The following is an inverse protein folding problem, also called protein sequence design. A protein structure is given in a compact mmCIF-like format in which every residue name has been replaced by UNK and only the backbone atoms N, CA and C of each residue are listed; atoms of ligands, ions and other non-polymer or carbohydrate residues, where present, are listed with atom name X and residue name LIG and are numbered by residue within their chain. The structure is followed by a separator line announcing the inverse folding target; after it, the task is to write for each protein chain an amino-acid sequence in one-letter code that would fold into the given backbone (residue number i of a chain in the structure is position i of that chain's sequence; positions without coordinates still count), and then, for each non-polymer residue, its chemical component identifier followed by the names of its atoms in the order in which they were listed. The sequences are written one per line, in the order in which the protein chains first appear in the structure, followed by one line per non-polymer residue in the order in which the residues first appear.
data_IF_159266683742
#
_entry.id   IF_159266683742
#
_cell.length_a   1.000
_cell.length_b   1.000
_cell.length_c   1.000
_cell.angle_alpha   90.00
_cell.angle_beta   90.00
_cell.angle_gamma   90.00
#
_symmetry.space_group_name_H-M   'P 1'
#
loop_
_entity.id
_entity.type
_entity.pdbx_description
1 polymer ?
#
# COMPACT_ATOMS: atom_id res chain seq x y z
N UNK A 1 9.27 -29.57 -2.32
CA UNK A 1 7.79 -28.41 -2.66
C UNK A 1 7.74 -27.54 -3.52
N UNK A 2 7.05 -27.76 -4.99
CA UNK A 2 6.97 -26.26 -5.36
C UNK A 2 6.53 -25.19 -4.78
N UNK A 3 7.56 -23.51 -4.91
CA UNK A 3 7.16 -22.85 -4.23
C UNK A 3 5.71 -22.17 -4.78
N UNK A 4 4.88 -22.47 -4.48
CA UNK A 4 3.38 -22.04 -4.60
C UNK A 4 3.05 -20.70 -4.09
N UNK A 5 4.10 -20.25 -4.00
CA UNK A 5 3.89 -18.05 -3.84
C UNK A 5 3.29 -17.73 -4.43
N UNK A 6 3.14 -16.38 -4.54
CA UNK A 6 2.45 -15.94 -5.55
C UNK A 6 3.22 -14.33 -5.37
N UNK A 7 4.04 -13.75 -6.34
CA UNK A 7 4.57 -12.66 -6.13
C UNK A 7 3.50 -11.71 -6.66
N UNK A 8 4.21 -10.39 -5.30
CA UNK A 8 3.18 -9.49 -5.31
C UNK A 8 4.52 -7.91 -5.02
N UNK A 9 3.92 -7.32 -6.35
CA UNK A 9 4.54 -6.37 -6.25
C UNK A 9 3.76 -5.02 -6.73
N UNK A 10 4.03 -4.18 -5.74
CA UNK A 10 3.42 -2.52 -5.52
C UNK A 10 4.42 -1.51 -6.25
N UNK A 11 4.29 -0.95 -7.46
CA UNK A 11 4.93 0.72 -8.17
C UNK A 11 3.96 1.41 -7.70
N UNK A 12 4.14 2.97 -7.03
CA UNK A 12 3.81 3.90 -6.61
C UNK A 12 4.62 4.94 -7.35
N UNK A 13 3.89 6.09 -7.81
CA UNK A 13 4.72 7.28 -8.65
C UNK A 13 4.52 8.59 -7.78
N UNK A 14 5.55 9.03 -7.39
CA UNK A 14 5.96 10.36 -7.19
C UNK A 14 5.97 11.27 -7.94
N UNK A 15 5.95 10.84 -10.06
CA UNK A 15 5.57 12.19 -10.40
C UNK A 15 3.98 12.40 -9.82
N UNK A 16 4.37 14.21 -10.60
CA UNK A 16 2.68 14.76 -10.39
C UNK A 16 2.23 15.59 -11.49
N UNK A 17 3.29 15.37 -12.69
CA UNK A 17 3.19 15.16 -13.97
C UNK A 17 2.18 13.74 -14.65
N UNK A 18 2.85 12.88 -14.32
CA UNK A 18 1.98 11.57 -14.94
C UNK A 18 1.86 11.21 -13.51
N UNK A 19 0.29 10.61 -13.38
CA UNK A 19 -0.16 10.14 -12.31
C UNK A 19 -0.21 8.43 -12.41
N UNK A 20 0.48 7.53 -11.98
CA UNK A 20 0.14 6.05 -11.76
C UNK A 20 0.70 5.46 -10.92
N UNK A 21 0.47 4.43 -10.95
CA UNK A 21 0.58 3.21 -9.90
C UNK A 21 -0.05 1.91 -10.57
N UNK A 22 0.82 1.09 -9.99
CA UNK A 22 0.76 -0.30 -10.84
C UNK A 22 0.72 -1.45 -9.37
N UNK A 23 0.21 -2.04 -9.34
CA UNK A 23 -0.64 -3.28 -8.28
C UNK A 23 -0.34 -4.56 -9.70
N UNK A 24 0.61 -5.58 -9.21
CA UNK A 24 0.80 -6.80 -9.97
C UNK A 24 0.80 -8.14 -8.69
N UNK A 25 -0.31 -8.86 -9.50
CA UNK A 25 -0.38 -10.17 -8.25
C UNK A 25 -0.48 -11.69 -8.56
N UNK A 26 0.98 -12.13 -8.98
CA UNK A 26 0.68 -13.33 -9.67
C UNK A 26 0.94 -12.63 -11.24
N UNK A 27 0.06 -13.38 -11.93
CA UNK A 27 -0.35 -12.84 -13.87
C UNK A 27 -1.24 -11.53 -13.52
N UNK A 28 -1.81 -11.22 -12.45
CA UNK A 28 -2.84 -10.01 -12.62
C UNK A 28 -2.47 -8.49 -12.42
N UNK A 29 -2.46 -8.15 -12.94
CA UNK A 29 -2.26 -6.62 -13.39
C UNK A 29 -2.98 -5.40 -13.23
N UNK A 30 -3.22 -4.51 -11.85
CA UNK A 30 -4.01 -3.19 -11.90
C UNK A 30 -3.25 -2.35 -12.28
N UNK A 31 -3.31 -1.59 -13.22
CA UNK A 31 -2.93 -0.25 -13.07
C UNK A 31 -3.85 1.00 -12.99
N UNK A 32 -3.36 1.54 -12.21
CA UNK A 32 -4.04 3.39 -11.70
C UNK A 32 -3.66 4.43 -12.28
N UNK A 33 -4.33 4.78 -13.79
CA UNK A 33 -4.05 6.37 -13.87
C UNK A 33 -4.33 7.17 -13.69
N UNK A 34 -4.35 8.36 -13.28
CA UNK A 34 -5.46 9.25 -12.77
C UNK A 34 -6.63 9.89 -14.16
N UNK A 35 -6.99 9.39 -14.74
CA UNK A 35 -7.87 9.79 -15.91
C UNK A 35 -8.66 11.49 -15.66
N UNK A 36 -8.90 12.00 -14.39
CA UNK A 36 -9.30 13.46 -14.32
C UNK A 36 -9.14 13.65 -12.75
N UNK A 37 -8.61 12.68 -11.60
CA UNK A 37 -8.84 12.43 -10.53
C UNK A 37 -7.59 13.58 -10.11
N UNK A 38 -6.63 14.23 -10.65
CA UNK A 38 -5.85 14.64 -10.00
C UNK A 38 -4.76 13.88 -8.62
N UNK A 39 -3.91 14.25 -7.96
CA UNK A 39 -2.78 13.22 -6.68
C UNK A 39 -4.02 12.49 -5.85
N UNK A 40 -3.66 11.15 -5.64
CA UNK A 40 -3.80 10.60 -4.34
C UNK A 40 -3.39 9.42 -4.35
N UNK A 41 -4.31 8.56 -2.92
CA UNK A 41 -3.67 7.27 -2.39
C UNK A 41 -4.86 6.18 -3.23
N UNK A 42 -4.11 5.24 -3.33
CA UNK A 42 -5.09 4.21 -4.13
C UNK A 42 -4.90 3.17 -2.75
N UNK A 43 -6.36 2.66 -2.97
CA UNK A 43 -6.48 1.50 -1.61
C UNK A 43 -6.88 0.29 -2.51
N UNK A 44 -6.24 -0.58 -2.04
CA UNK A 44 -6.84 -2.15 -3.07
C UNK A 44 -6.88 -2.92 -1.78
N UNK A 45 -7.74 -3.41 -1.59
CA UNK A 45 -8.39 -4.89 -0.72
C UNK A 45 -8.10 -5.93 -1.42
N UNK A 46 -8.31 -7.22 -1.09
CA UNK A 46 -7.49 -8.22 -1.95
C UNK A 46 -8.03 -9.67 -0.52
N UNK A 47 -8.74 -10.57 -0.86
CA UNK A 47 -9.52 -11.47 -0.24
C UNK A 47 -7.84 -12.55 0.17
N UNK A 48 -7.37 -12.65 1.22
CA UNK A 48 -6.46 -13.57 0.65
C UNK A 48 -6.67 -15.32 1.12
N UNK A 49 -7.93 -16.04 1.07
CA UNK A 49 -8.54 -17.26 0.41
C UNK A 49 -7.87 -17.36 -1.38
N UNK A 50 -8.53 -16.17 -1.66
CA UNK A 50 -8.73 -16.31 -3.45
C UNK A 50 -7.93 -15.35 -3.85
N UNK A 51 -7.07 -14.34 -3.69
CA UNK A 51 -6.71 -13.17 -3.72
C UNK A 51 -7.62 -12.20 -4.48
N UNK A 52 -8.68 -12.30 -4.60
CA UNK A 52 -9.93 -11.85 -5.44
C UNK A 52 -9.83 -10.14 -4.85
N UNK A 53 -9.78 -9.04 -5.68
CA UNK A 53 -9.46 -7.94 -5.18
C UNK A 53 -10.98 -7.65 -4.95
N UNK A 54 -11.17 -7.32 -3.54
CA UNK A 54 -13.19 -6.91 -3.46
C UNK A 54 -12.78 -5.21 -2.97
N UNK A 55 -12.26 -4.59 -2.57
CA UNK A 55 -12.17 -3.29 -2.97
C UNK A 55 -10.92 -2.66 -3.84
N UNK A 56 -11.32 -1.33 -4.10
CA UNK A 56 -10.17 -0.89 -5.22
C UNK A 56 -10.82 0.73 -5.71
N UNK A 57 -10.38 1.44 -4.75
CA UNK A 57 -10.58 3.01 -5.07
C UNK A 57 -9.37 3.99 -4.61
N UNK A 58 -9.77 5.34 -5.48
CA UNK A 58 -9.12 6.32 -4.97
C UNK A 58 -9.28 7.36 -4.10
N UNK A 59 -8.52 7.75 -2.92
CA UNK A 59 -9.00 8.77 -2.45
C UNK A 59 -7.58 10.09 -2.27
N UNK A 60 -8.23 10.98 -1.85
CA UNK A 60 -8.10 12.06 -2.25
C UNK A 60 -7.28 13.03 -0.37
N UNK A 61 -8.44 12.50 0.36
CA UNK A 61 -8.02 13.21 1.34
C UNK A 61 -7.07 12.63 2.49
N UNK A 62 -6.19 13.60 2.86
CA UNK A 62 -5.21 12.80 3.82
C UNK A 62 -5.55 12.91 5.27
N UNK A 63 -6.33 12.73 5.55
CA UNK A 63 -6.83 12.78 6.98
C UNK A 63 -8.68 12.17 7.62
N UNK A 64 -9.03 11.14 6.27
CA UNK A 64 -10.07 10.66 6.04
C UNK A 64 -9.46 8.58 5.86
N UNK A 65 -9.94 7.73 6.84
CA UNK A 65 -9.46 6.71 6.72
C UNK A 65 -10.57 6.29 5.73
N UNK A 66 -10.33 4.95 4.89
CA UNK A 66 -11.05 4.21 3.96
C UNK A 66 -12.37 3.25 4.27
N UNK A 67 -13.62 3.78 3.98
CA UNK A 67 -14.50 2.92 4.31
C UNK A 67 -14.62 1.67 3.69
N UNK A 68 -14.07 0.94 4.31
CA UNK A 68 -13.75 -0.18 3.85
C UNK A 68 -14.80 -1.70 4.23
N UNK A 69 -15.98 -1.15 4.59
CA UNK A 69 -16.98 -1.73 5.56
C UNK A 69 -16.91 -3.25 6.31
N UNK A 70 -17.29 -4.30 5.80
CA UNK A 70 -17.14 -5.61 6.10
C UNK A 70 -15.69 -6.52 6.00
N UNK A 71 -14.56 -5.58 4.99
CA UNK A 71 -13.68 -6.08 4.40
C UNK A 71 -12.15 -5.58 5.56
N UNK A 72 -12.78 -4.81 7.00
CA UNK A 72 -11.84 -4.47 7.70
C UNK A 72 -11.60 -5.68 8.35
N UNK A 73 -10.98 -6.95 8.22
CA UNK A 73 -10.79 -8.25 9.02
C UNK A 73 -9.65 -8.35 8.41
N UNK A 74 -8.72 -10.03 9.06
CA UNK A 74 -7.97 -10.53 8.79
C UNK A 74 -7.90 -11.70 8.03
N UNK A 75 -8.98 -11.86 7.13
CA UNK A 75 -9.44 -12.08 6.07
C UNK A 75 -8.64 -11.62 5.01
N UNK A 76 -8.42 -10.26 4.61
CA UNK A 76 -7.69 -9.53 4.04
C UNK A 76 -6.54 -8.80 3.94
N UNK A 77 -5.93 -8.69 2.95
CA UNK A 77 -4.66 -7.80 2.80
C UNK A 77 -4.95 -6.82 2.05
N UNK A 78 -4.53 -5.93 3.19
CA UNK A 78 -4.41 -3.99 2.51
C UNK A 78 -3.18 -3.52 1.36
N UNK A 79 -3.30 -3.10 0.40
CA UNK A 79 -2.41 -2.94 -0.27
C UNK A 79 -2.56 -1.12 -0.83
N UNK A 80 -1.49 -0.02 -0.25
CA UNK A 80 -1.78 1.22 -0.57
C UNK A 80 -0.70 1.83 -1.60
N UNK A 81 -1.15 2.36 -2.60
CA UNK A 81 0.32 3.21 -3.40
C UNK A 81 -0.29 4.53 -3.40
N UNK A 82 0.73 5.09 -3.68
CA UNK A 82 0.54 6.42 -4.15
C UNK A 82 0.60 7.16 -5.81
N UNK A 83 -0.60 8.04 -6.00
CA UNK A 83 -0.23 8.66 -7.18
C UNK A 83 0.22 10.65 -7.03
N UNK A 84 1.33 10.20 -7.33
CA UNK A 84 1.84 11.26 -7.19
C UNK A 84 1.76 12.91 -6.36
N UNK A 85 1.50 12.30 -4.96
CA UNK A 85 1.27 13.15 -3.67
C UNK A 85 2.48 13.92 -3.14
N UNK A 86 1.69 14.87 -3.36
CA UNK A 86 2.77 16.18 -2.27
C UNK A 86 2.97 15.92 -1.13
N UNK A 87 4.12 16.50 -0.28
CA UNK A 87 4.53 16.36 1.35
C UNK A 87 3.22 17.24 1.99
N UNK A 88 2.94 18.48 0.87
CA UNK A 88 1.31 18.86 1.76
C UNK A 88 0.16 17.91 1.93
N UNK A 89 0.14 16.90 1.69
CA UNK A 89 -0.85 16.46 1.63
C UNK A 89 -0.42 14.45 2.15
N UNK A 90 0.16 14.51 3.26
CA UNK A 90 0.84 13.51 3.67
C UNK A 90 -0.31 12.81 4.17
N UNK A 91 -0.25 11.62 5.21
CA UNK A 91 -1.60 11.16 6.05
C UNK A 91 -1.58 11.77 7.72
N UNK A 92 -2.36 11.87 7.87
CA UNK A 92 -2.67 12.70 9.32
C UNK A 92 -4.17 12.25 10.09
N UNK A 93 -4.06 12.36 11.13
CA UNK A 93 -5.32 11.69 11.49
C UNK A 93 -5.98 10.51 11.53
N UNK A 94 -7.23 10.40 11.48
CA UNK A 94 -8.06 9.05 10.73
C UNK A 94 -7.12 8.01 9.87
N UNK A 95 -6.73 8.52 9.11
CA UNK A 95 -5.83 8.03 7.87
C UNK A 95 -4.43 7.63 8.19
N UNK A 96 -4.06 8.13 8.73
CA UNK A 96 -2.53 7.78 9.39
C UNK A 96 -2.90 6.74 10.74
N UNK A 97 -3.88 6.86 11.76
CA UNK A 97 -4.06 6.22 12.58
C UNK A 97 -4.25 4.52 11.52
N UNK A 98 -5.27 4.58 10.39
CA UNK A 98 -5.63 2.90 9.97
C UNK A 98 -4.83 2.57 9.50
N UNK A 99 -3.47 3.30 8.84
CA UNK A 99 -2.26 2.77 8.27
C UNK A 99 -1.67 2.23 9.07
N UNK A 100 -1.02 3.05 10.73
CA UNK A 100 -0.39 3.07 11.14
C UNK A 100 -0.35 0.96 11.81
N UNK A 101 -2.11 0.98 12.25
CA UNK A 101 -2.94 -0.49 12.85
C UNK A 101 -2.94 -1.25 11.85
N UNK A 102 -2.86 -1.03 10.57
CA UNK A 102 -2.95 -2.15 9.22
C UNK A 102 -1.55 -2.14 8.72
N UNK A 103 -0.22 -1.67 9.44
CA UNK A 103 1.06 -3.02 9.02
C UNK A 103 2.00 -1.44 8.17
N UNK A 104 1.97 -0.48 8.47
CA UNK A 104 2.57 0.98 8.27
C UNK A 104 3.64 1.48 9.96
N UNK A 105 4.48 1.84 9.33
CA UNK A 105 5.89 1.41 10.67
C UNK A 105 6.53 3.01 10.12
N UNK A 106 7.70 2.38 9.97
CA UNK A 106 9.11 3.34 9.79
C UNK A 106 8.72 4.56 8.43
N UNK A 107 8.62 3.92 7.42
CA UNK A 107 8.68 5.00 6.30
C UNK A 107 7.00 5.75 6.52
N UNK A 108 6.10 5.29 7.01
CA UNK A 108 5.06 6.34 6.99
C UNK A 108 5.73 7.19 8.04
N UNK A 109 5.88 7.26 9.29
CA UNK A 109 6.76 7.91 10.33
C UNK A 109 7.89 9.06 9.69
N UNK A 110 8.68 8.35 8.91
CA UNK A 110 9.72 9.24 7.98
C UNK A 110 8.61 10.07 7.21
N UNK A 111 7.95 9.59 6.30
CA UNK A 111 7.38 11.04 5.52
C UNK A 111 6.75 11.61 6.12
N UNK A 112 5.63 12.19 6.91
CA UNK A 112 5.41 13.17 8.60
C UNK A 112 6.49 13.65 9.06
N UNK A 113 7.86 12.79 9.69
CA UNK A 113 9.05 13.54 10.46
C UNK A 113 9.24 15.06 9.24
N UNK A 114 9.72 14.63 7.86
CA UNK A 114 10.32 15.09 6.69
C UNK A 114 8.87 16.22 6.56
N UNK A 115 7.98 16.17 5.98
CA UNK A 115 6.96 16.72 6.19
C UNK A 115 6.70 18.38 7.10
N UNK A 116 6.67 17.54 8.58
CA UNK A 116 6.83 18.37 9.37
C UNK A 116 8.15 19.09 9.83
N UNK A 117 9.02 18.88 9.54
CA UNK A 117 10.51 19.20 9.55
C UNK A 117 10.77 20.19 8.37
N UNK A 118 10.48 20.00 7.29
CA UNK A 118 10.83 20.86 6.64
C UNK A 118 9.86 22.06 5.84
N UNK A 119 8.65 21.88 6.38
CA UNK A 119 7.44 22.42 6.31
C UNK A 119 6.97 21.64 4.94
N UNK A 120 5.47 21.63 4.98
CA UNK A 120 4.45 20.70 4.19
C UNK A 120 4.83 21.79 2.95
N UNK A 121 5.36 20.56 1.91
CA UNK A 121 5.19 20.91 0.69
C UNK A 121 6.61 21.16 0.06
N UNK A 122 7.76 22.04 0.47
CA UNK A 122 8.74 22.24 -0.21
C UNK A 122 10.20 21.37 -0.48
N UNK A 123 9.89 20.08 -0.09
CA UNK A 123 10.60 19.06 -0.61
C UNK A 123 9.38 18.51 -2.09
N UNK A 124 8.65 19.08 -2.08
CA UNK A 124 8.13 18.44 -3.61
C UNK A 124 7.33 17.46 -3.01
N UNK A 125 7.31 15.77 -3.49
CA UNK A 125 6.28 15.24 -3.30
C UNK A 125 6.99 13.71 -3.02
N UNK A 126 5.94 12.84 -2.73
CA UNK A 126 6.41 11.77 -1.95
C UNK A 126 5.79 10.33 -2.44
N UNK A 127 6.69 9.14 -2.73
CA UNK A 127 5.99 8.07 -3.11
C UNK A 127 5.94 6.89 -2.04
N UNK A 128 4.73 6.12 -1.73
CA UNK A 128 4.85 5.43 -0.72
C UNK A 128 3.85 4.09 -1.07
N UNK A 129 4.38 2.87 -0.47
CA UNK A 129 3.60 1.78 -0.84
C UNK A 129 3.21 0.96 0.44
N UNK A 130 2.67 0.26 0.80
CA UNK A 130 2.28 -0.64 1.71
C UNK A 130 1.14 -1.42 1.31
N UNK A 131 1.75 -2.76 1.92
CA UNK A 131 1.22 -4.20 1.91
C UNK A 131 1.37 -4.37 3.57
N UNK A 132 -0.53 -4.81 3.77
CA UNK A 132 -0.29 -5.55 5.10
C UNK A 132 -1.73 -5.93 5.03
N UNK A 133 -1.74 -6.82 6.59
CA UNK A 133 -2.50 -7.40 6.63
C UNK A 133 -3.98 -6.91 7.71
N UNK A 134 -4.90 -6.81 6.91
CA UNK A 134 -6.43 -5.99 7.59
C UNK A 134 -6.71 -6.51 8.87
N UNK A 135 -7.64 -5.86 9.47
CA UNK A 135 -8.58 -6.14 10.67
C UNK A 135 -8.05 -5.71 11.86
N UNK A 136 -6.89 -4.36 11.63
CA UNK A 136 -6.29 -3.89 12.90
C UNK A 136 -6.10 -4.46 14.04
N UNK A 137 -4.89 -5.28 14.08
CA UNK A 137 -3.95 -6.62 13.87
C UNK A 137 -2.97 -6.05 14.94
N UNK A 138 -2.37 -4.50 14.86
CA UNK A 138 -1.62 -4.00 15.12
C UNK A 138 -0.28 -4.82 14.84
N UNK A 139 -0.01 -5.44 13.79
CA UNK A 139 1.18 -6.21 12.90
C UNK A 139 1.70 -5.40 11.96
N UNK A 140 3.40 -5.69 12.20
CA UNK A 140 3.61 -5.07 11.07
C UNK A 140 3.74 -5.54 9.60
N UNK A 141 3.58 -4.49 8.91
CA UNK A 141 3.10 -4.90 7.23
C UNK A 141 4.60 -4.68 6.63
N UNK A 142 4.49 -4.42 5.34
CA UNK A 142 5.50 -4.16 4.50
C UNK A 142 5.89 -2.91 3.85
N UNK A 143 6.81 -2.02 4.27
CA UNK A 143 6.28 -0.57 3.55
C UNK A 143 7.35 -0.35 3.13
N UNK A 144 7.31 0.82 1.91
CA UNK A 144 8.52 1.52 1.20
C UNK A 144 8.01 2.78 0.82
N UNK A 145 8.88 3.83 1.05
CA UNK A 145 8.92 5.26 0.92
C UNK A 145 10.31 5.96 -0.29
N UNK A 146 9.95 6.57 -1.22
CA UNK A 146 10.88 7.60 -1.70
C UNK A 146 10.41 8.93 -1.37
N UNK A 147 11.35 9.71 -0.78
CA UNK A 147 10.91 11.12 -0.83
C UNK A 147 12.38 11.71 -1.43
N UNK A 148 11.98 12.75 -2.47
CA UNK A 148 13.55 13.70 -3.04
C UNK A 148 14.10 12.55 -3.94
N UNK A 149 14.80 12.87 -5.24
CA UNK A 149 15.18 12.32 -5.82
C UNK A 149 14.65 11.57 -7.01
N UNK A 150 14.45 11.17 -8.25
CA UNK A 150 14.29 10.60 -9.45
C UNK A 150 12.48 10.85 -9.50
N UNK A 151 11.85 10.49 -10.41
CA UNK A 151 10.21 10.79 -11.41
C UNK A 151 9.53 8.95 -10.88
N UNK A 152 10.37 8.24 -10.45
CA UNK A 152 10.06 7.57 -10.12
C UNK A 152 9.64 6.94 -8.45
N UNK A 153 8.54 6.36 -7.81
CA UNK A 153 8.36 6.51 -6.62
C UNK A 153 8.81 4.74 -6.01
N UNK A 154 8.63 4.77 -4.74
CA UNK A 154 9.46 2.94 -4.80
C UNK A 154 8.71 2.20 -4.82
N UNK A 155 9.48 0.84 -5.33
CA UNK A 155 8.71 -0.63 -5.60
C UNK A 155 9.06 -1.16 -4.48
N UNK A 156 8.03 -1.67 -4.45
CA UNK A 156 8.07 -2.86 -2.81
C UNK A 156 8.15 -4.04 -4.07
N UNK A 157 8.55 -4.97 -3.75
CA UNK A 157 8.27 -6.65 -4.09
C UNK A 157 8.20 -7.56 -2.33
N UNK A 158 7.47 -8.54 -2.32
CA UNK A 158 7.10 -9.07 -1.51
C UNK A 158 6.44 -10.78 -2.52
N UNK A 159 6.16 -11.56 -1.55
CA UNK A 159 5.49 -12.76 -1.59
C UNK A 159 4.35 -13.34 -1.35
N UNK A 160 3.40 -13.59 -1.51
CA UNK A 160 2.44 -14.39 -0.81
C UNK A 160 2.38 -15.77 -0.58
N UNK A 161 2.65 -16.01 0.16
CA UNK A 161 3.33 -17.71 1.03
C UNK A 161 1.81 -18.19 1.41
N UNK A 162 1.32 -19.34 0.62
CA UNK A 162 0.04 -20.19 1.08
C UNK A 162 0.56 -20.70 2.51
N UNK A 163 -1.11 -20.24 3.17
CA UNK A 163 -0.94 -20.96 4.92
C UNK A 163 -1.94 -21.90 4.75
N UNK A 164 -2.00 -23.17 5.24
CA UNK A 164 -2.82 -23.89 5.18
C UNK A 164 -3.64 -23.82 6.55
N UNK A 165 -4.71 -23.48 7.51
CA UNK A 165 -5.01 -23.27 8.42
C UNK A 165 -6.11 -24.59 8.81
N UNK A 166 -6.41 -25.30 9.79
CA UNK A 166 -7.37 -26.09 10.24
C UNK A 166 -8.76 -25.20 9.87
N UNK A 167 -9.34 -26.36 9.17
CA UNK A 167 -9.35 -27.23 8.42
C UNK A 167 -9.40 -27.74 7.50
N UNK A 168 -8.37 -27.17 6.49
CA UNK A 168 -7.61 -27.15 5.33
C UNK A 168 -7.75 -26.11 4.45
N UNK A 169 -8.33 -24.60 5.25
CA UNK A 169 -8.37 -23.57 4.80
C UNK A 169 -6.95 -23.00 3.92
N UNK A 170 -6.73 -22.70 2.90
CA UNK A 170 -5.70 -22.41 2.48
C UNK A 170 -5.93 -20.61 2.64
N UNK A 171 -4.89 -19.99 2.96
CA UNK A 171 -4.62 -18.45 3.51
C UNK A 171 -3.09 -17.69 2.77
N UNK A 172 -3.50 -17.22 2.30
CA UNK A 172 -2.29 -16.64 1.88
C UNK A 172 -1.68 -15.18 2.69
N UNK A 173 -0.04 -15.40 2.67
CA UNK A 173 0.36 -14.45 3.66
C UNK A 173 1.23 -13.50 3.10
N UNK A 174 1.79 -12.50 3.47
CA UNK A 174 2.64 -11.50 2.49
C UNK A 174 3.96 -12.22 3.71
N UNK A 175 5.27 -12.12 2.67
CA UNK A 175 6.67 -12.50 3.41
C UNK A 175 7.71 -11.37 2.53
N UNK A 176 8.58 -11.38 2.97
CA UNK A 176 9.38 -10.55 2.09
C UNK A 176 10.03 -11.90 1.29
N UNK A 177 10.81 -11.30 -0.03
CA UNK A 177 11.71 -11.92 -0.97
C UNK A 177 12.64 -13.17 -0.27
N UNK A 178 12.66 -14.03 -0.39
CA UNK A 178 13.82 -14.92 0.10
C UNK A 178 14.89 -14.82 -0.58
N UNK A 179 15.75 -14.55 -0.01
CA UNK A 179 17.40 -14.86 -0.50
C UNK A 179 17.90 -16.28 -1.33
N UNK A 180 17.10 -16.85 -1.18
CA UNK A 180 17.34 -18.13 -1.82
C UNK A 180 18.40 -18.02 -2.63
#
# INVERSE_FOLDING_TARGET
MADNSVPLSVVSSRDTQFLWASIAIGNNVLVQQSPSSGRAYWFVVIERSSLNVVYNQLQKAPNVAPNLGSYNTSDYILIVATLGLGLDVTPTGDLFQFLDVNGAGRELRRIEQIAQQFGCGTMGAFGYALVGVLGNQNLPGFEASNIAGTTLGPVLTIQLLPVVIPPGKTIYTPVLLSDA
#
